data_IF_667859565478
#
_entry.id   IF_667859565478
#
_cell.length_a   1.000
_cell.length_b   1.000
_cell.length_c   1.000
_cell.angle_alpha   90.00
_cell.angle_beta   90.00
_cell.angle_gamma   90.00
#
_symmetry.space_group_name_H-M   'P 1'
#
loop_
_entity.id
_entity.type
_entity.pdbx_description
1 polymer ?
#
# COMPACT_ATOMS: atom_id res chain seq x y z
N UNK A 1 -10.60 -18.19 16.63
CA UNK A 1 -10.93 -16.70 15.99
C UNK A 1 -10.89 -16.64 14.74
N UNK A 2 -11.68 -16.04 13.98
CA UNK A 2 -11.43 -15.19 12.90
C UNK A 2 -11.11 -13.98 13.39
N UNK A 3 -9.81 -13.26 13.58
CA UNK A 3 -9.12 -12.24 13.52
C UNK A 3 -10.00 -10.95 12.10
N UNK A 4 -10.84 -10.30 12.90
CA UNK A 4 -11.83 -9.76 12.17
C UNK A 4 -11.39 -8.34 11.74
N UNK A 5 -10.13 -8.58 9.96
CA UNK A 5 -9.80 -7.37 9.44
C UNK A 5 -10.58 -6.21 9.92
N UNK A 6 -10.06 -4.84 10.39
CA UNK A 6 -10.81 -4.18 10.36
C UNK A 6 -10.81 -3.13 8.33
N UNK A 7 -10.00 -3.06 8.25
CA UNK A 7 -9.76 -3.05 6.79
C UNK A 7 -8.94 -4.25 6.01
N UNK A 8 -9.61 -3.98 4.39
CA UNK A 8 -8.93 -4.91 3.55
C UNK A 8 -7.43 -4.41 3.32
N UNK A 9 -6.67 -3.18 3.86
CA UNK A 9 -5.57 -2.53 3.49
C UNK A 9 -4.39 -2.83 4.73
N UNK A 10 -5.35 -3.35 5.97
CA UNK A 10 -4.14 -4.50 6.98
C UNK A 10 -3.40 -4.95 6.76
N UNK A 11 -3.65 -6.22 5.86
CA UNK A 11 -2.69 -6.87 5.05
C UNK A 11 -1.06 -6.09 4.40
N UNK A 12 -1.66 -4.98 3.88
CA UNK A 12 -0.41 -3.96 3.46
C UNK A 12 0.59 -3.10 4.57
N UNK A 13 -0.42 -2.82 5.58
CA UNK A 13 0.43 -2.31 7.05
C UNK A 13 0.90 -3.34 7.80
N UNK A 14 0.70 -4.91 7.68
CA UNK A 14 1.43 -5.74 8.29
C UNK A 14 2.44 -6.64 7.68
N UNK A 15 2.25 -6.11 6.12
CA UNK A 15 3.58 -6.46 4.99
C UNK A 15 4.64 -5.14 5.90
N UNK A 16 4.38 -3.89 5.64
CA UNK A 16 4.81 -3.07 5.52
C UNK A 16 5.76 -2.43 6.98
N UNK A 17 5.08 -3.44 8.11
CA UNK A 17 5.16 -3.17 9.29
C UNK A 17 6.54 -4.19 9.67
N UNK A 18 7.34 -5.71 8.98
CA UNK A 18 8.03 -6.34 8.69
C UNK A 18 9.28 -6.14 7.93
N UNK A 19 9.17 -4.91 7.01
CA UNK A 19 10.20 -4.49 6.76
C UNK A 19 11.27 -3.45 7.47
N UNK A 20 11.82 -3.84 8.60
CA UNK A 20 11.99 -2.90 10.09
C UNK A 20 13.40 -2.78 9.18
N UNK A 21 14.01 -3.56 8.58
CA UNK A 21 15.70 -3.34 8.45
C UNK A 21 15.52 -2.29 7.19
N UNK A 22 15.00 -1.31 6.37
CA UNK A 22 14.49 -0.93 5.24
C UNK A 22 14.35 0.96 5.80
N UNK A 23 14.97 1.50 5.29
CA UNK A 23 14.53 2.84 5.16
C UNK A 23 13.54 3.35 3.65
N UNK A 24 13.89 2.48 2.31
CA UNK A 24 13.33 2.58 1.61
C UNK A 24 12.94 1.05 0.88
N UNK A 25 11.83 1.46 0.31
CA UNK A 25 10.79 -0.17 -0.69
C UNK A 25 10.98 0.06 -1.85
N UNK A 26 11.50 0.27 -3.02
CA UNK A 26 10.90 0.01 -4.18
C UNK A 26 9.85 -1.00 -5.02
N UNK A 27 9.05 -0.92 -5.27
CA UNK A 27 8.45 -2.46 -5.89
C UNK A 27 7.25 -1.99 -6.66
N UNK A 28 7.14 -2.95 -7.96
CA UNK A 28 6.19 -2.71 -8.83
C UNK A 28 4.41 -3.50 -8.14
N UNK A 29 3.34 -2.65 -8.57
CA UNK A 29 2.15 -2.61 -7.90
C UNK A 29 1.72 -4.55 -8.31
N UNK A 30 2.06 -5.08 -9.32
CA UNK A 30 2.38 -6.33 -9.31
C UNK A 30 2.48 -7.16 -8.51
N UNK A 31 3.94 -7.24 -8.43
CA UNK A 31 4.58 -7.43 -7.59
C UNK A 31 4.49 -7.31 -5.90
N UNK A 32 3.50 -6.21 -5.54
CA UNK A 32 3.62 -6.04 -4.28
C UNK A 32 2.64 -6.77 -3.93
N UNK A 33 1.47 -6.23 -5.04
CA UNK A 33 -0.24 -7.39 -5.08
C UNK A 33 0.23 -9.22 -5.07
N UNK A 34 1.16 -9.34 -6.03
CA UNK A 34 1.83 -11.09 -5.72
C UNK A 34 2.11 -11.17 -3.52
N UNK A 35 2.76 -10.31 -3.38
CA UNK A 35 3.26 -10.57 -2.22
C UNK A 35 2.09 -10.43 -1.36
N UNK A 36 1.31 -9.59 -1.07
CA UNK A 36 -0.17 -9.26 -0.01
C UNK A 36 -0.71 -10.42 -0.49
N UNK A 37 -0.84 -11.00 -1.45
CA UNK A 37 -1.43 -12.08 -1.80
C UNK A 37 -1.07 -13.55 -1.15
N UNK A 38 0.11 -13.66 -0.80
CA UNK A 38 0.65 -14.72 0.19
C UNK A 38 0.18 -14.94 1.65
N UNK A 39 -0.13 -13.52 1.94
CA UNK A 39 -0.89 -13.15 3.25
C UNK A 39 -2.41 -13.28 3.38
N UNK A 40 -3.09 -12.81 2.53
CA UNK A 40 -4.67 -12.98 1.83
C UNK A 40 -4.87 -12.87 0.49
N UNK A 41 -4.79 -14.39 0.52
CA UNK A 41 -5.46 -15.18 -1.24
C UNK A 41 -6.32 -14.14 -1.55
N UNK A 42 -7.53 -13.86 -1.04
CA UNK A 42 -8.49 -12.58 -1.62
C UNK A 42 -7.91 -11.26 -1.60
N UNK A 43 -6.60 -10.66 -1.65
CA UNK A 43 -6.29 -9.33 -1.72
C UNK A 43 -6.04 -9.09 -3.40
N UNK A 44 -6.82 -7.89 -3.80
CA UNK A 44 -6.55 -6.83 -4.81
C UNK A 44 -6.66 -5.73 -5.04
N UNK A 45 -5.63 -5.19 -5.22
CA UNK A 45 -5.47 -3.55 -5.28
C UNK A 45 -6.26 -3.08 -6.38
N UNK A 46 -7.62 -2.20 -6.26
CA UNK A 46 -8.60 -1.95 -7.37
C UNK A 46 -7.45 -0.81 -8.26
N UNK A 47 -8.12 -1.00 -9.37
CA UNK A 47 -8.20 -0.55 -11.24
C UNK A 47 -7.45 1.02 -10.77
N UNK A 48 -7.92 1.59 -9.52
CA UNK A 48 -7.97 2.82 -9.64
C UNK A 48 -6.18 2.99 -8.94
N UNK A 49 -5.38 2.00 -8.23
CA UNK A 49 -4.12 2.12 -7.55
C UNK A 49 -3.41 1.83 -8.87
N UNK A 50 -3.47 1.49 -10.13
CA UNK A 50 -2.96 1.17 -11.22
C UNK A 50 -2.98 2.46 -12.29
N UNK A 51 -3.75 3.15 -11.90
CA UNK A 51 -4.20 3.95 -12.90
C UNK A 51 -4.15 5.59 -12.36
N UNK A 52 -4.14 5.60 -10.97
CA UNK A 52 -4.59 7.06 -10.64
C UNK A 52 -3.11 6.75 -9.46
N UNK A 53 -2.32 8.04 -9.57
CA UNK A 53 -0.84 8.34 -8.99
C UNK A 53 -1.72 8.99 -7.16
N UNK A 54 -2.53 9.36 -7.42
CA UNK A 54 -3.56 9.61 -6.32
C UNK A 54 -3.71 9.26 -5.85
N UNK A 55 -4.50 7.71 -5.65
CA UNK A 55 -4.40 6.63 -5.16
C UNK A 55 -3.68 6.39 -4.03
N UNK A 56 -2.20 6.75 -4.43
CA UNK A 56 -0.88 6.32 -3.50
C UNK A 56 -0.70 7.82 -2.78
N UNK A 57 -2.09 8.65 -2.89
CA UNK A 57 -1.49 10.12 -1.78
C UNK A 57 -1.25 9.31 -0.32
N UNK A 58 -0.43 10.53 0.34
CA UNK A 58 -0.06 10.16 1.89
C UNK A 58 -1.12 11.42 2.68
N UNK A 59 -2.20 12.00 2.30
CA UNK A 59 -3.25 12.35 3.03
C UNK A 59 -3.95 11.72 4.46
N UNK A 60 -3.50 12.00 5.45
CA UNK A 60 -4.25 11.30 6.71
C UNK A 60 -5.18 12.26 7.21
N UNK A 61 -5.82 12.88 7.10
CA UNK A 61 -7.31 13.49 7.55
C UNK A 61 -8.58 13.00 7.58
N UNK A 62 -9.32 13.57 8.08
CA UNK A 62 -10.72 12.70 7.99
C UNK A 62 -11.79 12.60 6.68
N UNK A 63 -10.75 12.94 5.46
CA UNK A 63 -11.45 12.72 4.46
C UNK A 63 -10.18 12.06 3.23
N UNK A 64 -9.75 11.41 4.14
CA UNK A 64 -8.05 10.65 3.64
C UNK A 64 -8.93 9.57 3.16
N UNK A 65 -8.40 8.95 2.58
CA UNK A 65 -8.56 7.77 1.22
C UNK A 65 -8.13 6.67 2.58
N UNK A 66 -9.31 5.84 3.33
CA UNK A 66 -9.00 4.71 3.73
C UNK A 66 -7.83 3.87 3.94
N UNK A 67 -7.20 3.82 2.22
CA UNK A 67 -6.44 2.78 1.96
C UNK A 67 -4.67 3.55 2.24
N UNK A 68 -4.60 4.68 3.01
CA UNK A 68 -3.61 5.23 3.53
C UNK A 68 -3.10 5.25 4.60
N UNK A 69 -4.60 6.13 5.26
CA UNK A 69 -4.67 5.70 6.49
C UNK A 69 -4.48 4.43 6.93
N UNK A 70 -4.83 3.49 6.80
CA UNK A 70 -5.30 2.25 7.40
C UNK A 70 -3.88 0.83 6.60
N UNK A 71 -3.03 1.85 5.76
CA UNK A 71 -2.23 1.40 5.11
C UNK A 71 -0.81 1.37 5.00
N UNK A 72 -0.22 2.01 4.62
CA UNK A 72 1.59 2.86 4.65
C UNK A 72 1.27 3.18 5.34
N UNK A 73 0.60 4.89 6.21
CA UNK A 73 0.62 5.41 7.06
C UNK A 73 0.38 4.83 8.60
N UNK A 74 -0.48 3.80 8.51
CA UNK A 74 -0.45 3.64 9.73
C UNK A 74 0.66 2.41 10.33
N UNK A 75 1.69 2.30 8.97
CA UNK A 75 2.61 1.09 9.09
C UNK A 75 4.40 1.96 9.44
N UNK A 76 3.62 3.43 9.24
CA UNK A 76 5.14 4.30 9.42
C UNK A 76 5.87 4.66 7.77
N UNK A 77 5.13 4.82 7.03
CA UNK A 77 5.39 4.42 5.57
C UNK A 77 4.95 6.06 4.77
N UNK A 78 5.64 6.71 3.94
CA UNK A 78 4.79 6.95 3.18
C UNK A 78 5.36 6.50 1.53
N UNK A 79 3.94 6.46 0.95
CA UNK A 79 4.17 6.25 -0.26
C UNK A 79 4.25 7.16 -1.66
N UNK A 80 5.50 6.87 -2.69
CA UNK A 80 5.79 7.59 -4.09
C UNK A 80 5.26 6.96 -5.26
N UNK A 81 4.01 7.12 -5.91
CA UNK A 81 3.68 6.26 -6.95
C UNK A 81 4.94 6.62 -8.30
N UNK A 82 5.44 6.20 -8.76
CA UNK A 82 5.88 6.33 -9.79
C UNK A 82 5.33 5.83 -11.69
N UNK A 83 4.98 6.98 -11.99
CA UNK A 83 4.17 6.75 -13.39
C UNK A 83 5.30 6.38 -14.58
N UNK A 84 4.70 5.37 -15.78
CA UNK A 84 4.52 5.08 -16.84
C UNK A 84 3.48 4.90 -17.49
N UNK A 85 3.63 5.76 -19.42
CA UNK A 85 2.45 5.74 -20.05
C UNK A 85 1.39 5.89 -19.05
N UNK A 86 1.24 6.99 -18.36
CA UNK A 86 -0.04 7.54 -17.70
C UNK A 86 -0.59 6.33 -16.75
N UNK A 87 0.39 5.09 -16.02
CA UNK A 87 -0.10 4.02 -15.21
C UNK A 87 0.69 4.46 -14.28
N UNK A 88 0.38 3.91 -13.08
CA UNK A 88 1.63 3.39 -11.49
C UNK A 88 1.78 1.87 -12.37
N UNK A 89 3.05 2.15 -12.03
CA UNK A 89 4.14 0.80 -12.70
C UNK A 89 4.92 0.45 -10.94
N UNK A 90 5.23 1.49 -10.53
CA UNK A 90 5.66 1.00 -9.31
C UNK A 90 5.34 2.27 -7.87
N UNK A 91 5.84 1.69 -7.12
CA UNK A 91 5.39 2.45 -5.89
C UNK A 91 6.71 2.34 -5.14
N UNK A 92 7.30 3.66 -4.54
CA UNK A 92 8.34 3.80 -3.24
C UNK A 92 7.89 3.76 -2.02
N UNK A 93 7.78 3.26 -0.93
CA UNK A 93 7.56 3.43 0.30
C UNK A 93 9.11 4.55 0.66
N UNK A 94 8.89 5.45 1.87
CA UNK A 94 10.02 5.26 2.55
C UNK A 94 9.46 5.92 4.18
N UNK A 95 10.10 5.42 5.13
CA UNK A 95 9.66 5.89 6.73
C UNK A 95 9.25 7.11 6.29
N UNK A 96 8.15 7.17 7.07
CA UNK A 96 7.67 8.50 7.34
C UNK A 96 7.91 9.40 8.32
#
# INVERSE_FOLDING_TARGET
MKDKRESKYEVLKAWLQLQNDKEMIEISIEELEKKLKKFDETFNFPKAAYKHAAWWTNESGAESHTQARNGWLAAGWKAYPKVRGGKVVRVIFRRA
#
